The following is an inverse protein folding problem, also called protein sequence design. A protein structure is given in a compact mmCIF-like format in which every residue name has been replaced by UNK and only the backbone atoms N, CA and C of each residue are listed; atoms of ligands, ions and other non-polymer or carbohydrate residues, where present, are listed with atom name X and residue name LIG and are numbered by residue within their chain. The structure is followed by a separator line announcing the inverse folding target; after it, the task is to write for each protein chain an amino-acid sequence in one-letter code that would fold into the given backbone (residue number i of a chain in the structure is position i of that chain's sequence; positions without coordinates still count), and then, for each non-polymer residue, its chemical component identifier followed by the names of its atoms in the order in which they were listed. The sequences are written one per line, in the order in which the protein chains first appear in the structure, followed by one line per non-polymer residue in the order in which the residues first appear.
data_IF_787657968048
#
_entry.id   IF_787657968048
#
_cell.length_a   1.000
_cell.length_b   1.000
_cell.length_c   1.000
_cell.angle_alpha   90.00
_cell.angle_beta   90.00
_cell.angle_gamma   90.00
#
_symmetry.space_group_name_H-M   'P 1'
#
loop_
_entity.id
_entity.type
_entity.pdbx_description
1 polymer ?
#
# COMPACT_ATOMS: atom_id res chain seq x y z
N UNK A 1 -31.42 22.76 28.82
CA UNK A 1 -30.60 22.00 28.40
C UNK A 1 -30.49 20.80 29.48
N UNK A 2 -30.94 20.78 30.15
CA UNK A 2 -30.68 19.62 31.40
C UNK A 2 -31.86 18.26 31.36
N UNK A 3 -33.00 18.59 30.01
CA UNK A 3 -34.54 17.42 30.01
C UNK A 3 -33.89 16.46 28.71
N UNK A 4 -32.92 17.12 27.85
CA UNK A 4 -32.82 16.23 26.35
C UNK A 4 -31.47 14.93 26.78
N UNK A 5 -30.99 15.26 28.31
CA UNK A 5 -29.49 13.61 28.40
C UNK A 5 -30.54 13.21 28.82
N UNK A 6 -31.70 12.86 29.44
CA UNK A 6 -32.61 11.82 30.72
C UNK A 6 -33.68 11.28 29.64
N UNK A 7 -33.92 11.26 28.06
CA UNK A 7 -34.53 10.87 27.29
C UNK A 7 -33.67 9.90 26.65
N UNK A 8 -32.64 9.98 26.08
CA UNK A 8 -31.67 9.31 25.35
C UNK A 8 -30.77 7.74 26.17
N UNK A 9 -31.64 7.61 27.55
CA UNK A 9 -30.82 6.91 28.50
C UNK A 9 -32.09 6.14 28.63
N UNK A 10 -32.94 6.56 28.24
CA UNK A 10 -34.55 5.20 28.70
C UNK A 10 -34.81 4.57 27.48
N UNK A 11 -34.19 4.88 26.04
CA UNK A 11 -34.75 4.35 25.15
C UNK A 11 -33.46 3.12 24.59
N UNK A 12 -32.62 3.49 24.91
CA UNK A 12 -31.07 2.23 25.04
C UNK A 12 -31.64 1.28 26.06
N UNK A 13 -32.36 0.98 27.29
CA UNK A 13 -32.47 0.12 28.03
C UNK A 13 -33.96 -1.01 27.42
N UNK A 14 -34.74 -0.49 26.60
CA UNK A 14 -35.81 -1.49 26.00
C UNK A 14 -35.52 -2.62 24.97
N UNK A 15 -33.93 -2.53 24.29
CA UNK A 15 -33.46 -3.48 23.46
C UNK A 15 -32.94 -4.79 23.59
N UNK A 16 -32.82 -4.94 24.54
CA UNK A 16 -32.17 -6.46 25.18
C UNK A 16 -33.08 -7.31 26.07
N UNK A 17 -34.63 -7.11 26.09
CA UNK A 17 -35.33 -8.28 26.44
C UNK A 17 -36.36 -9.18 25.29
N UNK A 18 -35.99 -9.30 24.58
CA UNK A 18 -36.58 -10.68 23.45
C UNK A 18 -35.88 -11.29 22.88
N UNK A 19 -35.03 -12.64 23.63
CA UNK A 19 -34.61 -13.42 22.88
C UNK A 19 -34.67 -14.78 23.62
N UNK A 20 -35.75 -15.34 24.33
CA UNK A 20 -35.52 -16.81 25.06
C UNK A 20 -36.90 -17.16 24.79
N UNK A 21 -37.09 -18.40 24.06
CA UNK A 21 -38.20 -19.34 24.27
C UNK A 21 -38.76 -20.02 22.99
N UNK A 22 -38.06 -21.17 22.51
CA UNK A 22 -38.99 -21.99 21.85
C UNK A 22 -37.78 -23.16 21.66
N UNK A 23 -37.34 -24.60 22.21
CA UNK A 23 -38.80 -25.02 22.32
C UNK A 23 -38.29 -26.03 21.50
N UNK A 24 -38.01 -27.44 22.36
CA UNK A 24 -37.43 -28.94 21.50
C UNK A 24 -38.89 -29.54 21.02
N UNK A 25 -38.20 -30.29 20.23
CA UNK A 25 -39.14 -31.36 19.49
C UNK A 25 -38.36 -32.21 18.94
N UNK A 26 -38.22 -33.26 19.32
CA UNK A 26 -37.69 -34.08 18.77
C UNK A 26 -38.11 -35.08 16.97
N UNK A 27 -37.88 -34.74 16.01
CA UNK A 27 -38.06 -35.65 15.19
C UNK A 27 -36.63 -36.65 14.76
N UNK A 28 -36.97 -38.02 14.74
CA UNK A 28 -36.16 -38.73 13.95
C UNK A 28 -36.64 -38.22 12.79
N UNK A 29 -35.46 -37.92 11.76
CA UNK A 29 -35.18 -38.54 10.39
C UNK A 29 -33.96 -39.31 9.99
N UNK A 30 -34.38 -40.06 9.35
CA UNK A 30 -33.41 -41.14 8.63
C UNK A 30 -31.86 -40.88 8.45
N UNK A 31 -31.10 -41.35 8.74
CA UNK A 31 -29.42 -40.71 8.56
C UNK A 31 -29.36 -40.17 6.94
N UNK A 32 -29.41 -39.07 6.57
CA UNK A 32 -29.21 -38.62 5.43
C UNK A 32 -27.37 -38.99 4.88
N UNK A 33 -26.98 -39.51 3.96
CA UNK A 33 -26.06 -39.88 3.69
C UNK A 33 -24.71 -38.59 3.44
N UNK A 34 -23.31 -38.40 3.95
CA UNK A 34 -22.59 -37.23 3.35
C UNK A 34 -22.75 -36.72 2.09
N UNK A 35 -23.37 -36.09 1.75
CA UNK A 35 -23.33 -35.51 0.61
C UNK A 35 -22.14 -35.05 0.68
N UNK A 36 -20.77 -35.42 -0.17
CA UNK A 36 -19.63 -34.91 -0.23
C UNK A 36 -19.73 -33.53 -1.73
N UNK A 37 -20.43 -32.57 -0.71
CA UNK A 37 -20.15 -31.57 -1.07
C UNK A 37 -18.64 -31.21 -1.21
N UNK A 38 -17.96 -31.26 -2.60
CA UNK A 38 -16.94 -30.81 -2.57
C UNK A 38 -16.93 -29.17 -2.99
N UNK A 39 -16.70 -28.48 -1.36
CA UNK A 39 -17.15 -27.32 -1.59
C UNK A 39 -15.45 -26.61 -1.87
N UNK A 40 -15.06 -26.65 -2.99
CA UNK A 40 -13.64 -26.21 -3.74
C UNK A 40 -13.99 -24.93 -3.22
N UNK A 41 -13.48 -24.42 -1.86
CA UNK A 41 -13.65 -23.15 -1.25
C UNK A 41 -12.97 -22.15 -2.06
N UNK A 42 -13.27 -21.24 -3.25
CA UNK A 42 -12.78 -20.49 -3.43
C UNK A 42 -11.83 -19.28 -2.77
N UNK A 43 -10.73 -20.04 -2.87
CA UNK A 43 -9.47 -19.48 -2.32
C UNK A 43 -9.46 -18.08 -2.64
N UNK A 44 -9.43 -16.73 -2.10
CA UNK A 44 -9.33 -15.79 -2.61
C UNK A 44 -8.02 -15.18 -1.47
N UNK A 45 -7.14 -14.88 -2.54
CA UNK A 45 -5.76 -14.47 -1.69
C UNK A 45 -5.62 -12.47 -2.02
N UNK A 46 -5.85 -11.94 -0.77
CA UNK A 46 -5.50 -10.55 -0.71
C UNK A 46 -4.14 -10.61 -0.46
N UNK A 47 -3.47 -9.35 -1.12
CA UNK A 47 -2.17 -8.51 -0.70
C UNK A 47 -2.01 -8.85 0.93
N UNK A 48 -0.73 -8.47 1.52
CA UNK A 48 -0.30 -8.21 2.82
C UNK A 48 -0.89 -7.12 3.40
N UNK A 49 -1.23 -6.66 4.56
CA UNK A 49 -1.91 -5.30 4.53
C UNK A 49 -0.47 -4.69 5.05
N UNK A 50 -0.97 -3.14 4.49
CA UNK A 50 0.24 -2.04 4.57
C UNK A 50 0.95 -1.96 6.21
N UNK A 51 2.05 -2.03 6.58
CA UNK A 51 2.89 -1.95 7.71
C UNK A 51 2.95 -0.36 7.89
N UNK A 52 3.11 0.82 7.04
CA UNK A 52 2.73 1.96 7.05
C UNK A 52 1.76 2.65 8.21
N UNK A 53 2.87 2.71 9.45
CA UNK A 53 2.01 3.68 10.61
C UNK A 53 2.11 5.17 10.38
N UNK A 54 1.01 6.08 10.27
CA UNK A 54 1.71 7.36 9.96
C UNK A 54 1.45 7.97 11.65
N UNK A 55 1.49 7.83 12.62
CA UNK A 55 1.98 7.79 13.74
C UNK A 55 2.96 7.04 14.56
N UNK A 56 3.78 6.62 14.07
CA UNK A 56 5.20 6.09 14.25
C UNK A 56 6.38 6.22 13.42
N UNK A 57 6.55 7.46 13.06
CA UNK A 57 7.95 7.35 12.04
C UNK A 57 9.41 7.93 12.78
N UNK A 58 9.75 7.24 13.97
CA UNK A 58 10.37 7.51 14.50
C UNK A 58 12.27 7.37 13.79
N UNK A 59 12.60 6.28 12.95
CA UNK A 59 13.39 6.37 11.89
C UNK A 59 12.61 5.65 10.77
N UNK A 60 12.76 5.90 9.61
CA UNK A 60 11.87 5.50 8.54
C UNK A 60 12.14 5.41 7.32
N UNK A 61 12.34 5.05 6.32
CA UNK A 61 12.42 5.59 4.79
C UNK A 61 11.02 4.40 3.85
N UNK A 62 10.65 5.59 3.03
CA UNK A 62 9.28 5.24 1.82
C UNK A 62 9.53 5.70 0.52
N UNK A 63 8.98 5.24 -0.10
CA UNK A 63 8.84 5.63 -1.39
C UNK A 63 8.00 6.62 -1.10
N UNK A 64 8.03 8.05 -2.26
CA UNK A 64 7.31 9.16 -2.10
C UNK A 64 7.58 9.45 -3.43
N UNK A 65 5.92 10.49 -3.25
CA UNK A 65 5.63 11.39 -4.52
C UNK A 65 5.44 12.75 -4.47
N UNK A 66 6.00 13.79 -4.61
CA UNK A 66 5.57 15.23 -4.70
C UNK A 66 6.21 16.26 -5.79
N UNK A 67 5.84 17.45 -6.24
CA UNK A 67 6.09 18.37 -7.11
C UNK A 67 6.60 19.39 -6.07
N UNK A 68 6.99 20.30 -7.08
CA UNK A 68 7.61 21.55 -6.61
C UNK A 68 6.89 22.46 -5.41
N UNK A 69 5.39 22.69 -6.16
CA UNK A 69 3.85 23.40 -5.69
C UNK A 69 4.31 22.62 -4.18
N UNK A 70 4.38 21.29 -3.72
CA UNK A 70 4.39 20.71 -2.73
C UNK A 70 5.30 21.20 -1.03
N UNK A 71 6.39 22.34 -1.59
CA UNK A 71 7.52 22.91 -0.89
C UNK A 71 7.25 24.28 -0.81
N UNK A 72 6.63 24.34 0.68
CA UNK A 72 6.40 25.74 1.45
C UNK A 72 6.86 25.79 2.48
N UNK A 73 6.92 27.34 2.90
CA UNK A 73 6.99 27.32 4.54
C UNK A 73 5.49 27.40 4.65
N UNK A 74 5.25 26.97 6.28
CA UNK A 74 3.55 26.93 7.41
C UNK A 74 4.01 28.83 7.37
N UNK A 75 2.50 28.92 8.50
CA UNK A 75 2.94 30.23 8.49
C UNK A 75 3.49 30.33 10.38
N UNK A 76 4.14 29.93 10.59
CA UNK A 76 5.63 30.12 11.22
C UNK A 76 6.82 30.07 10.91
N UNK A 77 7.22 29.95 9.66
CA UNK A 77 8.02 30.13 8.81
C UNK A 77 9.07 29.03 9.06
N UNK A 78 8.45 27.38 9.06
CA UNK A 78 9.26 26.43 9.24
C UNK A 78 8.94 25.75 7.61
N UNK A 79 10.06 25.27 7.05
CA UNK A 79 9.88 24.56 5.64
C UNK A 79 9.27 22.98 6.03
N UNK A 80 8.03 22.84 5.21
CA UNK A 80 7.46 21.89 5.37
C UNK A 80 7.05 21.30 4.05
N UNK A 81 7.40 20.04 3.50
CA UNK A 81 6.67 19.46 2.48
C UNK A 81 5.72 18.27 2.61
N UNK A 82 4.94 18.64 1.50
CA UNK A 82 3.69 17.88 1.24
C UNK A 82 4.03 16.33 0.44
N UNK A 83 3.72 15.49 0.81
CA UNK A 83 3.55 14.25 -0.06
C UNK A 83 3.20 13.32 0.09
N UNK A 84 2.61 12.40 -1.07
CA UNK A 84 2.48 10.82 -0.89
C UNK A 84 2.99 10.01 -0.29
N UNK A 85 2.76 9.28 0.61
CA UNK A 85 3.89 8.23 0.64
C UNK A 85 2.89 6.56 0.06
N UNK A 86 3.98 5.59 -0.31
CA UNK A 86 3.68 4.78 -1.44
C UNK A 86 4.27 3.20 -0.87
N UNK A 87 3.55 2.48 -0.96
CA UNK A 87 4.06 1.13 -0.90
C UNK A 87 3.80 0.25 -1.88
N UNK A 88 4.54 -0.68 -1.80
CA UNK A 88 4.43 -1.70 -2.80
C UNK A 88 3.78 -2.88 -2.55
N UNK A 89 2.62 -3.14 -3.52
CA UNK A 89 1.61 -4.21 -3.26
C UNK A 89 2.56 -5.85 -3.21
N UNK A 90 2.22 -6.21 -1.69
CA UNK A 90 3.24 -7.42 -1.60
C UNK A 90 2.00 -8.50 -1.07
N UNK A 91 2.58 -9.95 -1.34
CA UNK A 91 1.94 -11.03 -1.27
C UNK A 91 2.64 -11.87 -0.55
N UNK A 92 2.17 -12.77 0.19
CA UNK A 92 2.77 -14.07 0.57
C UNK A 92 3.47 -15.41 -0.09
N UNK A 93 4.45 -15.80 -0.15
CA UNK A 93 4.83 -16.43 -1.30
C UNK A 93 4.67 -17.65 -1.05
N UNK A 94 3.59 -18.27 -0.03
CA UNK A 94 3.17 -19.69 -0.21
C UNK A 94 1.96 -19.26 -0.58
N UNK A 95 1.51 -18.24 -0.41
CA UNK A 95 -0.60 -18.06 -1.15
C UNK A 95 0.15 -18.23 -2.97
N UNK A 96 1.15 -17.49 -3.06
CA UNK A 96 1.32 -17.27 -4.25
C UNK A 96 1.98 -18.49 -5.04
N UNK A 97 2.99 -18.85 -4.39
CA UNK A 97 3.27 -20.05 -5.24
C UNK A 97 2.07 -21.84 -5.29
N UNK A 98 1.66 -21.42 -4.19
CA UNK A 98 0.13 -22.29 -4.07
C UNK A 98 -1.25 -22.16 -5.08
N UNK A 99 -1.22 -21.10 -5.91
CA UNK A 99 -2.18 -20.35 -6.37
C UNK A 99 -2.81 -21.89 -7.60
N UNK A 100 -3.27 -21.90 -7.78
CA UNK A 100 -4.36 -23.17 -8.36
C UNK A 100 -5.68 -22.53 -9.47
N UNK A 101 -6.00 -22.47 -10.65
CA UNK A 101 -7.11 -22.75 -11.30
C UNK A 101 -8.21 -22.48 -10.63
N UNK A 102 -9.54 -21.59 -10.61
CA UNK A 102 -10.36 -20.97 -9.65
C UNK A 102 -10.54 -20.51 -8.44
N UNK A 103 -9.09 -20.07 -8.28
CA UNK A 103 -8.68 -19.10 -7.19
C UNK A 103 -8.62 -17.50 -7.39
N UNK A 104 -9.29 -16.82 -6.67
CA UNK A 104 -9.17 -14.96 -6.62
C UNK A 104 -7.98 -14.75 -6.10
N UNK A 105 -7.20 -13.65 -7.20
CA UNK A 105 -6.35 -12.91 -6.10
C UNK A 105 -7.13 -11.79 -6.02
N UNK A 106 -6.61 -10.61 -5.54
CA UNK A 106 -7.28 -8.83 -5.33
C UNK A 106 -5.08 -8.51 -5.59
N UNK A 107 -5.34 -7.68 -6.90
CA UNK A 107 -4.40 -7.10 -7.35
C UNK A 107 -4.94 -5.77 -7.59
N UNK A 108 -4.01 -4.47 -6.91
CA UNK A 108 -4.18 -3.37 -6.99
C UNK A 108 -5.85 -3.15 -6.87
N UNK A 109 -6.89 -3.65 -5.68
CA UNK A 109 -8.56 -3.66 -5.34
C UNK A 109 -9.07 -4.11 -6.28
N UNK A 110 -8.78 -4.75 -7.05
CA UNK A 110 -9.73 -5.80 -8.09
C UNK A 110 -9.59 -7.32 -8.08
N UNK A 111 -10.79 -8.22 -8.26
CA UNK A 111 -10.78 -9.05 -7.91
C UNK A 111 -10.08 -9.90 -9.48
N UNK A 112 -9.04 -10.75 -9.24
CA UNK A 112 -8.81 -11.26 -10.53
C UNK A 112 -8.94 -12.84 -10.66
N UNK A 113 -9.72 -13.44 -11.69
CA UNK A 113 -10.16 -14.87 -11.33
C UNK A 113 -8.56 -15.78 -12.09
N UNK A 114 -8.02 -16.43 -11.11
CA UNK A 114 -7.12 -17.36 -11.65
C UNK A 114 -7.87 -18.86 -12.83
N UNK A 115 -7.68 -18.31 -13.59
CA UNK A 115 -7.86 -19.53 -14.95
C UNK A 115 -6.84 -20.21 -15.44
N UNK A 116 -5.63 -19.77 -15.10
CA UNK A 116 -4.21 -20.93 -15.53
C UNK A 116 -3.16 -20.43 -14.43
N UNK A 117 -1.59 -20.69 -14.27
CA UNK A 117 -0.78 -20.51 -13.46
C UNK A 117 0.27 -21.34 -13.74
N UNK A 118 1.54 -20.34 -14.47
CA UNK A 118 2.65 -21.19 -14.61
C UNK A 118 3.24 -20.90 -13.97
N UNK A 119 4.51 -21.48 -13.64
CA UNK A 119 5.77 -21.09 -12.39
C UNK A 119 7.15 -21.58 -13.72
N UNK A 120 7.63 -20.56 -14.12
CA UNK A 120 8.90 -20.65 -14.68
C UNK A 120 9.94 -19.58 -13.73
N UNK A 121 11.60 -19.96 -14.02
CA UNK A 121 12.21 -19.17 -13.72
C UNK A 121 12.09 -18.35 -12.15
N UNK A 122 11.33 -18.99 -11.52
CA UNK A 122 11.43 -18.01 -9.66
C UNK A 122 9.78 -17.27 -10.01
N UNK A 123 9.30 -16.83 -11.43
CA UNK A 123 8.47 -16.13 -11.27
C UNK A 123 7.03 -17.02 -11.54
N UNK A 124 5.80 -15.91 -11.27
CA UNK A 124 4.24 -16.76 -11.56
C UNK A 124 3.81 -15.69 -12.47
N UNK A 125 3.10 -16.37 -13.07
CA UNK A 125 2.45 -16.23 -14.38
C UNK A 125 1.23 -16.86 -14.30
N UNK A 126 0.56 -15.69 -14.35
CA UNK A 126 -1.11 -15.52 -13.97
C UNK A 126 -2.14 -15.62 -14.88
N UNK A 127 -2.62 -16.41 -15.66
CA UNK A 127 -3.36 -15.98 -17.00
C UNK A 127 -2.69 -15.36 -18.06
N UNK A 128 -1.12 -16.21 -18.48
CA UNK A 128 -0.59 -15.99 -19.28
C UNK A 128 0.37 -14.94 -19.01
N UNK A 129 0.74 -14.51 -18.07
CA UNK A 129 1.39 -13.22 -17.61
C UNK A 129 1.36 -11.96 -18.37
N UNK A 130 1.75 -11.46 -17.72
CA UNK A 130 1.81 -10.06 -18.19
C UNK A 130 1.87 -9.70 -19.68
N UNK A 131 3.16 -10.63 -20.62
CA UNK A 131 2.70 -10.50 -22.24
C UNK A 131 1.73 -11.11 -22.61
N UNK A 132 0.73 -11.92 -22.32
CA UNK A 132 -0.58 -12.18 -22.89
C UNK A 132 -1.97 -11.50 -22.02
N UNK A 133 -1.52 -10.24 -21.44
CA UNK A 133 -2.48 -9.64 -20.77
C UNK A 133 -3.25 -9.90 -19.30
N UNK A 134 -2.44 -11.16 -18.83
CA UNK A 134 -2.32 -11.45 -17.44
C UNK A 134 -1.76 -10.59 -16.72
N UNK A 135 -1.16 -11.13 -15.22
CA UNK A 135 -0.18 -11.23 -14.27
C UNK A 135 0.95 -12.03 -13.98
N UNK A 136 2.20 -11.29 -14.19
CA UNK A 136 3.27 -11.87 -13.65
C UNK A 136 3.78 -11.60 -11.92
N UNK A 137 3.67 -12.47 -11.50
CA UNK A 137 4.17 -11.98 -9.78
C UNK A 137 6.04 -12.26 -9.68
N UNK A 138 6.32 -11.59 -9.04
CA UNK A 138 7.81 -11.65 -8.92
C UNK A 138 8.55 -11.99 -7.28
N UNK A 139 9.38 -12.39 -7.18
CA UNK A 139 9.99 -12.53 -6.20
C UNK A 139 10.87 -11.45 -5.30
N UNK A 140 9.73 -10.91 -4.18
CA UNK A 140 11.27 -10.10 -3.77
C UNK A 140 12.59 -9.80 -3.17
N UNK A 141 13.14 -8.87 -3.20
CA UNK A 141 15.00 -9.41 -2.72
C UNK A 141 14.85 -10.33 -1.53
N UNK A 142 13.51 -10.38 0.17
CA UNK A 142 13.76 -11.03 0.67
C UNK A 142 13.35 -12.32 0.88
N UNK A 143 12.89 -12.93 -0.41
CA UNK A 143 12.36 -13.84 -0.99
C UNK A 143 11.23 -14.65 0.24
N UNK A 144 10.27 -13.51 0.70
CA UNK A 144 9.19 -14.03 1.85
C UNK A 144 7.93 -13.59 1.36
N UNK A 145 7.71 -12.72 0.05
CA UNK A 145 6.80 -12.21 -0.81
C UNK A 145 7.11 -12.12 -2.19
N UNK A 146 5.85 -12.21 -2.68
CA UNK A 146 5.52 -11.76 -4.24
C UNK A 146 4.94 -10.55 -4.67
N UNK A 147 5.25 -9.78 -5.40
CA UNK A 147 4.87 -8.68 -6.06
C UNK A 147 4.47 -8.58 -7.83
N UNK A 148 3.64 -7.73 -7.75
CA UNK A 148 3.07 -7.89 -9.24
C UNK A 148 4.69 -6.68 -10.36
N UNK A 149 4.84 -7.91 -11.16
CA UNK A 149 6.15 -7.52 -11.91
C UNK A 149 5.48 -6.30 -13.08
N UNK A 150 5.65 -5.22 -13.23
CA UNK A 150 5.35 -4.10 -14.34
C UNK A 150 6.20 -4.87 -15.51
N UNK A 151 6.00 -4.05 -16.83
CA UNK A 151 6.70 -4.12 -18.01
C UNK A 151 7.95 -3.20 -17.90
N UNK A 152 9.00 -3.76 -18.57
CA UNK A 152 9.89 -2.65 -18.30
C UNK A 152 10.37 -1.76 -19.15
N UNK A 153 8.74 -1.23 -19.97
CA UNK A 153 8.74 -0.24 -20.77
C UNK A 153 7.26 0.97 -20.39
N UNK A 154 7.01 0.68 -19.77
CA UNK A 154 5.53 1.75 -19.91
C UNK A 154 4.83 2.00 -18.66
N UNK A 155 5.01 0.96 -17.22
CA UNK A 155 3.59 0.90 -16.34
C UNK A 155 4.25 0.70 -15.49
N UNK A 156 5.36 1.90 -14.82
CA UNK A 156 5.76 1.99 -13.60
C UNK A 156 4.77 2.64 -12.22
N UNK A 157 4.64 3.34 -12.63
CA UNK A 157 2.88 3.47 -11.93
C UNK A 157 2.20 2.89 -11.43
N UNK A 158 2.28 1.51 -12.11
CA UNK A 158 1.11 0.32 -10.94
C UNK A 158 1.40 -0.97 -10.12
N UNK A 159 3.17 -0.45 -9.93
CA UNK A 159 3.50 -1.18 -9.16
C UNK A 159 3.31 -0.63 -7.30
N UNK A 160 2.78 0.65 -7.43
CA UNK A 160 2.86 1.26 -6.25
C UNK A 160 1.41 1.49 -5.90
N UNK A 161 1.30 1.34 -4.77
CA UNK A 161 -0.22 1.81 -3.45
C UNK A 161 0.25 3.19 -2.86
N UNK A 162 -0.80 3.91 -3.22
CA UNK A 162 -1.24 5.30 -2.20
C UNK A 162 -1.61 4.94 -0.95
N UNK A 163 -0.43 5.36 0.31
CA UNK A 163 -0.74 4.83 1.32
C UNK A 163 -1.60 5.65 2.80
N UNK A 164 -0.91 6.69 1.95
CA UNK A 164 -1.08 7.97 3.36
C UNK A 164 -0.64 9.26 2.40
N UNK A 165 -1.30 10.29 2.60
CA UNK A 165 -1.22 11.90 2.36
C UNK A 165 -0.38 12.96 3.46
N UNK A 166 0.95 13.07 3.80
CA UNK A 166 1.80 13.77 4.76
C UNK A 166 2.14 15.44 4.29
N UNK A 167 2.09 15.44 5.33
CA UNK A 167 2.40 16.83 5.55
C UNK A 167 3.72 17.47 6.57
N UNK A 168 5.10 17.13 6.33
CA UNK A 168 5.93 17.04 7.39
C UNK A 168 6.85 17.82 7.92
N UNK A 169 7.61 18.53 8.45
CA UNK A 169 8.94 19.60 8.54
C UNK A 169 10.01 18.62 8.02
N UNK A 170 11.04 19.68 7.67
CA UNK A 170 12.03 19.22 7.36
C UNK A 170 12.97 19.72 8.44
N UNK A 171 13.87 19.07 8.36
CA UNK A 171 14.70 19.01 9.09
C UNK A 171 15.67 20.68 8.50
N UNK A 172 16.15 21.55 8.94
CA UNK A 172 16.47 22.59 8.08
C UNK A 172 17.89 22.17 8.29
N UNK A 173 18.96 22.26 9.70
CA UNK A 173 20.08 21.81 9.68
C UNK A 173 20.55 20.89 9.18
N UNK A 174 19.92 19.60 9.39
CA UNK A 174 20.40 18.23 9.07
C UNK A 174 19.91 17.47 7.29
N UNK A 175 18.93 18.51 6.43
CA UNK A 175 18.05 18.08 5.45
C UNK A 175 19.06 17.85 4.19
N UNK A 176 19.02 16.73 3.50
CA UNK A 176 19.88 16.46 2.23
C UNK A 176 19.17 16.31 1.23
N UNK A 177 18.68 16.65 -0.10
CA UNK A 177 17.94 16.05 -1.04
C UNK A 177 19.45 15.90 -1.60
N UNK A 178 19.39 14.45 -2.13
CA UNK A 178 20.30 13.63 -3.23
C UNK A 178 19.69 13.73 -4.94
N UNK A 179 20.15 14.31 -5.58
CA UNK A 179 19.64 13.73 -7.26
C UNK A 179 20.63 13.39 -7.96
N UNK A 180 20.02 11.94 -8.09
CA UNK A 180 20.79 11.04 -8.99
C UNK A 180 20.15 10.96 -10.65
N UNK A 181 19.02 11.62 -11.09
CA UNK A 181 18.00 11.20 -11.90
C UNK A 181 18.37 12.04 -13.27
N UNK A 182 19.49 12.64 -13.81
CA UNK A 182 20.39 12.94 -14.61
C UNK A 182 21.48 12.55 -14.63
N UNK A 183 21.96 10.98 -15.36
CA UNK A 183 23.08 10.66 -15.66
C UNK A 183 24.35 11.31 -16.11
N UNK A 184 24.21 12.01 -16.74
CA UNK A 184 24.92 13.09 -16.84
C UNK A 184 25.61 14.42 -15.89
N UNK A 185 24.87 14.49 -15.31
CA UNK A 185 25.66 15.61 -14.50
C UNK A 185 26.31 14.71 -13.13
N UNK A 186 25.47 13.22 -13.15
CA UNK A 186 25.71 12.65 -11.69
C UNK A 186 24.90 13.15 -10.54
N UNK A 187 25.22 12.44 -9.47
CA UNK A 187 24.71 12.90 -8.31
C UNK A 187 24.98 14.38 -7.83
N UNK A 188 23.78 15.43 -7.52
CA UNK A 188 23.87 16.81 -6.96
C UNK A 188 23.02 16.69 -6.19
N UNK A 189 23.72 17.37 -4.91
CA UNK A 189 23.44 17.24 -3.85
C UNK A 189 22.89 18.90 -3.35
N UNK A 190 21.32 18.98 -2.59
CA UNK A 190 20.87 20.23 -2.45
C UNK A 190 20.14 20.10 -1.13
N UNK A 191 20.60 21.49 -0.22
CA UNK A 191 19.82 21.54 1.47
C UNK A 191 18.66 22.30 0.89
N UNK A 192 17.92 22.13 2.65
CA UNK A 192 16.73 22.68 2.61
C UNK A 192 16.45 24.49 2.22
N UNK A 193 17.34 25.35 2.16
CA UNK A 193 17.60 26.65 1.64
C UNK A 193 17.63 26.36 0.27
N UNK A 194 17.90 25.23 -0.51
CA UNK A 194 18.13 25.16 -2.21
C UNK A 194 16.59 25.45 -2.74
N UNK A 195 16.05 23.65 -1.72
CA UNK A 195 14.95 23.40 -2.55
C UNK A 195 13.66 24.84 -2.19
N UNK A 196 13.86 26.01 -1.30
CA UNK A 196 13.05 26.83 -1.31
C UNK A 196 12.75 27.98 -2.34
N UNK A 197 14.26 27.96 -2.67
CA UNK A 197 14.78 29.42 -3.32
C UNK A 197 15.16 28.92 -4.67
N UNK A 198 15.59 27.78 -5.21
CA UNK A 198 15.46 27.44 -6.61
C UNK A 198 14.70 26.40 -7.28
N UNK A 199 13.10 26.30 -5.93
CA UNK A 199 11.72 25.38 -6.85
C UNK A 199 11.48 25.88 -8.07
N UNK A 200 11.77 27.50 -8.14
CA UNK A 200 10.93 27.85 -9.42
C UNK A 200 12.14 27.58 -10.93
N UNK A 201 13.16 26.97 -10.53
CA UNK A 201 14.50 27.11 -11.99
C UNK A 201 14.97 25.18 -11.72
N UNK A 202 14.78 24.71 -10.51
CA UNK A 202 14.89 23.13 -10.66
C UNK A 202 13.81 22.40 -9.89
N UNK A 203 13.72 21.43 -11.35
CA UNK A 203 12.64 20.30 -10.68
C UNK A 203 12.99 19.76 -9.90
N UNK A 204 12.57 19.70 -8.43
CA UNK A 204 12.60 18.71 -7.26
C UNK A 204 11.97 17.64 -7.28
N UNK A 205 10.38 17.45 -7.91
CA UNK A 205 9.50 16.85 -7.95
C UNK A 205 9.76 15.25 -8.39
N UNK A 206 9.28 14.10 -7.73
CA UNK A 206 9.90 12.78 -7.70
C UNK A 206 8.30 11.98 -7.79
N UNK A 207 8.49 10.79 -8.31
CA UNK A 207 7.31 10.03 -8.10
C UNK A 207 7.89 8.82 -7.06
N UNK A 208 6.60 7.31 -7.35
CA UNK A 208 6.92 6.93 -6.10
C UNK A 208 8.08 5.65 -6.44
N UNK A 209 8.49 6.02 -8.30
CA UNK A 209 9.63 4.68 -8.33
C UNK A 209 10.93 5.73 -8.38
N UNK A 210 10.86 6.73 -8.03
CA UNK A 210 11.81 7.16 -8.59
C UNK A 210 12.87 8.00 -6.98
N UNK A 211 11.54 8.19 -5.99
CA UNK A 211 11.61 9.33 -4.70
C UNK A 211 11.68 8.57 -3.59
N UNK A 212 12.73 8.56 -2.55
CA UNK A 212 12.69 7.95 -1.43
C UNK A 212 12.65 8.90 -0.35
N UNK A 213 12.06 8.78 0.83
CA UNK A 213 11.90 10.39 2.04
C UNK A 213 12.66 9.01 3.03
N UNK A 214 13.52 9.62 3.60
CA UNK A 214 14.08 9.28 5.11
C UNK A 214 13.71 10.54 5.97
N UNK A 215 12.92 9.42 7.01
CA UNK A 215 12.45 10.13 7.74
C UNK A 215 13.14 9.96 9.51
N UNK A 216 13.25 10.91 10.33
CA UNK A 216 13.83 10.51 11.94
C UNK A 216 12.88 11.39 12.26
N UNK A 217 12.43 10.90 13.74
CA UNK A 217 11.70 11.82 14.48
C UNK A 217 10.48 12.59 14.17
N UNK A 218 9.32 12.25 13.12
CA UNK A 218 8.61 12.87 12.64
C UNK A 218 9.16 14.25 11.82
N UNK A 219 10.56 14.11 11.41
CA UNK A 219 11.04 15.10 10.10
C UNK A 219 11.91 14.44 8.79
N UNK A 220 11.74 15.23 7.99
CA UNK A 220 12.30 14.64 6.41
C UNK A 220 13.53 14.89 6.52
N UNK A 221 14.86 13.87 6.65
CA UNK A 221 16.06 14.47 6.66
C UNK A 221 16.50 14.01 5.88
N UNK A 222 16.14 13.48 4.91
CA UNK A 222 16.92 13.05 3.17
C UNK A 222 15.62 12.93 2.28
N UNK A 223 16.14 13.25 1.32
CA UNK A 223 15.37 12.58 -0.09
C UNK A 223 15.97 12.08 -0.59
N UNK A 224 16.14 10.92 -1.95
CA UNK A 224 16.78 10.73 -2.72
C UNK A 224 16.12 10.29 -3.80
N UNK A 225 16.61 11.31 -4.84
CA UNK A 225 15.71 10.68 -6.42
C UNK A 225 16.60 9.96 -7.39
N UNK A 226 16.43 9.12 -7.99
CA UNK A 226 16.90 7.94 -8.90
C UNK A 226 16.88 8.42 -10.05
N UNK A 227 17.87 7.91 -10.73
CA UNK A 227 17.33 7.96 -12.26
C UNK A 227 16.15 6.77 -12.34
N UNK A 228 15.15 6.92 -13.19
CA UNK A 228 14.20 6.26 -14.17
C UNK A 228 14.78 6.01 -15.67
N UNK A 229 15.08 4.71 -16.13
CA UNK A 229 15.11 4.47 -17.78
C UNK A 229 14.03 5.08 -18.47
#
# INVERSE_FOLDING_TARGET
MKTLKKVLVVLLSLLVLSTALFGCGAKDEPPTEPSDTNDTADTRILPIPSSFDPTNLEDCSFPVSFTNDDIELNDEGSFVLHMTVWEQELFDAVSITGLKEGDVIVVRGNDVAVAAVEQADGVVHINGGLENGGITMAPSESGGTFYESGSELTEYDVLYTSVAQMALPVNGDEFVYRDSSDLEKGEVTYVAGDLLTMKDSVDFGCTAMNGTAHIVNNQVVEIIRVYMP
#
